data_IF_339690961523
#
_entry.id   IF_339690961523
#
_cell.length_a   1.000
_cell.length_b   1.000
_cell.length_c   1.000
_cell.angle_alpha   90.00
_cell.angle_beta   90.00
_cell.angle_gamma   90.00
#
_symmetry.space_group_name_H-M   'P 1'
#
loop_
_entity.id
_entity.type
_entity.pdbx_description
1 polymer ?
#
# COMPACT_ATOMS: atom_id res chain seq x y z
N UNK A 1 -10.84 -21.94 -1.82
CA UNK A 1 -11.94 -20.67 -1.99
C UNK A 1 -10.55 -19.45 -1.96
N UNK A 2 -11.50 -18.43 -3.30
CA UNK A 2 -10.25 -17.35 -3.02
C UNK A 2 -11.23 -16.24 -1.78
N UNK A 3 -9.92 -15.34 -1.36
CA UNK A 3 -10.23 -14.39 -0.28
C UNK A 3 -9.33 -13.67 -0.73
N UNK A 4 -10.14 -11.93 -1.40
CA UNK A 4 -8.94 -11.08 -1.83
C UNK A 4 -9.76 -9.94 -0.94
N UNK A 5 -8.24 -8.64 -0.73
CA UNK A 5 -8.25 -7.39 -0.18
C UNK A 5 -8.34 -6.90 -1.42
N UNK A 6 -9.56 -5.92 -1.30
CA UNK A 6 -8.76 -4.84 -2.45
C UNK A 6 -8.06 -3.39 -1.78
N UNK A 7 -7.34 -3.02 -2.00
CA UNK A 7 -6.57 -1.97 -1.25
C UNK A 7 -6.29 -0.81 -1.62
N UNK A 8 -6.35 -0.22 -1.50
CA UNK A 8 -6.64 1.61 -2.16
C UNK A 8 -4.94 2.35 -1.43
N UNK A 9 -3.88 2.00 -1.79
CA UNK A 9 -3.16 2.96 -1.22
C UNK A 9 -3.62 4.52 -1.92
N UNK A 10 -2.53 4.96 -0.94
CA UNK A 10 -2.13 6.83 -1.11
C UNK A 10 -3.72 7.08 -0.36
N UNK A 11 -4.28 6.72 0.82
CA UNK A 11 -5.51 8.05 0.96
C UNK A 11 -4.82 8.91 2.23
N UNK A 12 -5.20 9.87 1.60
CA UNK A 12 -4.96 11.10 2.58
C UNK A 12 -3.80 11.98 1.80
N UNK A 13 -3.43 11.46 0.59
CA UNK A 13 -2.51 12.28 -0.61
C UNK A 13 -2.95 13.33 -1.29
N UNK A 14 -4.27 13.34 -1.47
CA UNK A 14 -5.09 14.63 -1.50
C UNK A 14 -6.73 14.18 -1.76
N UNK A 15 -7.45 15.57 -1.76
CA UNK A 15 -8.78 15.39 -2.02
C UNK A 15 -9.53 14.71 -3.27
N UNK A 16 -9.07 14.95 -4.20
CA UNK A 16 -9.04 13.62 -5.34
C UNK A 16 -8.84 12.64 -5.28
N UNK A 17 -8.37 11.86 -4.77
CA UNK A 17 -7.96 10.59 -4.61
C UNK A 17 -8.27 9.65 -3.38
N UNK A 18 -8.43 11.01 -2.37
CA UNK A 18 -9.46 10.36 -1.32
C UNK A 18 -11.50 9.94 -1.62
N UNK A 19 -11.50 11.16 -2.41
CA UNK A 19 -13.04 10.80 -3.10
C UNK A 19 -12.86 9.81 -3.75
N UNK A 20 -12.14 9.45 -4.52
CA UNK A 20 -12.04 8.49 -5.49
C UNK A 20 -12.10 7.06 -4.72
N UNK A 21 -11.32 7.05 -3.40
CA UNK A 21 -11.09 5.79 -3.02
C UNK A 21 -12.59 5.67 -2.18
N UNK A 22 -13.28 6.80 -1.34
CA UNK A 22 -14.34 6.66 -0.94
C UNK A 22 -15.42 6.04 -1.88
N UNK A 23 -15.39 6.88 -2.77
CA UNK A 23 -15.92 6.01 -3.90
C UNK A 23 -16.19 4.70 -4.23
N UNK A 24 -14.92 4.55 -4.70
CA UNK A 24 -14.60 2.97 -4.92
C UNK A 24 -15.38 1.97 -3.55
N UNK A 25 -15.11 2.62 -2.23
CA UNK A 25 -15.74 1.95 -1.26
C UNK A 25 -17.23 1.50 -0.74
N UNK A 26 -17.77 3.12 -1.39
CA UNK A 26 -19.11 2.72 -0.92
C UNK A 26 -19.54 1.91 -2.98
N UNK A 27 -19.35 2.37 -3.60
CA UNK A 27 -19.93 1.88 -4.81
C UNK A 27 -19.31 0.70 -5.87
N UNK A 28 -17.90 0.48 -5.40
CA UNK A 28 -17.27 -0.48 -5.91
C UNK A 28 -16.79 -1.55 -5.19
N UNK A 29 -15.71 -2.11 -5.35
CA UNK A 29 -15.35 -3.59 -4.53
C UNK A 29 -14.36 -3.31 -3.72
N UNK A 30 -13.97 -1.96 -3.45
CA UNK A 30 -12.83 -1.62 -2.72
C UNK A 30 -13.28 -2.19 -0.99
N UNK A 31 -12.32 -3.03 -0.39
CA UNK A 31 -12.53 -3.45 0.73
C UNK A 31 -11.79 -3.70 2.43
N UNK A 32 -10.56 -2.20 1.56
CA UNK A 32 -9.95 -1.83 2.78
C UNK A 32 -9.09 -0.57 1.80
N UNK A 33 -7.84 0.45 2.79
CA UNK A 33 -7.30 1.29 2.45
C UNK A 33 -6.05 1.72 3.37
N UNK A 34 -5.15 2.06 2.74
CA UNK A 34 -3.85 3.00 3.58
C UNK A 34 -3.80 4.02 3.76
N UNK A 35 -3.36 4.49 4.84
CA UNK A 35 -3.42 5.94 5.25
C UNK A 35 -2.41 6.84 5.25
N UNK A 36 -1.78 7.46 4.76
CA UNK A 36 -0.87 8.33 4.39
C UNK A 36 -0.60 9.36 5.79
N UNK A 37 0.27 8.69 6.89
CA UNK A 37 0.08 10.15 8.10
C UNK A 37 0.68 10.90 7.81
N UNK A 38 1.65 11.55 6.96
CA UNK A 38 2.29 12.37 6.59
C UNK A 38 1.55 13.78 5.14
N UNK A 39 0.16 12.81 4.75
CA UNK A 39 -0.24 13.13 3.53
C UNK A 39 -1.53 14.37 3.89
N UNK A 40 -1.43 15.51 2.86
CA UNK A 40 -1.77 16.47 3.22
C UNK A 40 -3.29 16.34 3.42
N UNK A 41 -3.74 15.34 3.34
CA UNK A 41 -5.34 15.75 3.61
C UNK A 41 -5.69 14.48 4.50
N UNK A 42 -5.30 14.02 5.34
CA UNK A 42 -4.96 13.37 6.66
C UNK A 42 -6.20 13.69 7.17
N UNK A 43 -6.41 14.08 7.91
CA UNK A 43 -7.00 14.43 9.13
C UNK A 43 -8.63 15.03 8.43
N UNK A 44 -8.84 14.95 7.09
CA UNK A 44 -10.17 15.03 6.26
C UNK A 44 -10.58 13.51 5.76
N UNK A 45 -9.32 13.27 5.22
CA UNK A 45 -9.70 11.84 4.97
C UNK A 45 -10.03 10.31 6.05
N UNK A 46 -8.89 10.77 7.23
CA UNK A 46 -9.20 9.81 8.64
C UNK A 46 -11.03 10.22 9.06
N UNK A 47 -11.31 11.25 9.31
CA UNK A 47 -12.56 11.12 9.67
C UNK A 47 -13.83 11.02 9.06
N UNK A 48 -13.40 10.55 7.80
CA UNK A 48 -14.46 10.28 6.33
C UNK A 48 -14.09 8.57 6.61
N UNK A 49 -13.21 8.50 6.86
CA UNK A 49 -12.93 6.78 6.74
C UNK A 49 -13.47 6.42 8.11
N UNK A 50 -13.28 7.31 9.21
CA UNK A 50 -14.11 6.67 10.58
C UNK A 50 -15.88 6.78 10.23
N UNK A 51 -16.25 7.64 9.55
CA UNK A 51 -17.60 7.49 9.22
C UNK A 51 -18.32 6.64 8.53
N UNK A 52 -17.60 6.56 7.65
CA UNK A 52 -18.02 5.26 6.61
C UNK A 52 -17.43 3.35 7.00
N UNK A 53 -16.79 3.16 8.14
CA UNK A 53 -16.25 2.17 8.72
C UNK A 53 -15.68 1.85 7.86
N UNK A 54 -14.54 2.54 7.09
CA UNK A 54 -14.08 2.08 6.38
C UNK A 54 -12.67 1.12 6.88
N UNK A 55 -12.18 -0.28 6.68
CA UNK A 55 -10.98 -1.08 7.15
C UNK A 55 -9.56 0.38 6.73
N UNK A 56 -8.94 0.25 7.75
CA UNK A 56 -7.76 0.97 7.17
C UNK A 56 -6.18 0.64 8.06
N UNK A 57 -5.62 0.59 6.74
CA UNK A 57 -3.82 0.53 7.61
C UNK A 57 -2.87 1.92 7.51
N UNK A 58 -1.75 1.61 8.16
CA UNK A 58 -0.96 2.10 7.52
C UNK A 58 -0.28 2.63 7.02
N UNK A 59 -0.20 3.95 5.89
CA UNK A 59 0.91 3.26 4.67
C UNK A 59 2.23 4.13 5.22
N UNK A 60 3.13 3.57 5.42
CA UNK A 60 4.62 4.23 5.79
C UNK A 60 4.99 4.63 4.57
N UNK A 61 5.39 5.70 4.63
CA UNK A 61 5.96 6.58 3.46
C UNK A 61 7.64 7.18 4.39
N UNK A 62 8.37 6.98 3.33
CA UNK A 62 9.76 7.37 3.64
C UNK A 62 10.57 7.68 2.24
N UNK A 63 9.87 8.12 1.01
CA UNK A 63 10.27 8.85 0.11
C UNK A 63 9.49 10.08 -0.37
N UNK A 64 8.47 10.51 -0.13
CA UNK A 64 7.61 11.22 -0.22
C UNK A 64 7.38 13.01 0.85
N UNK A 65 7.29 14.23 0.66
CA UNK A 65 6.83 14.67 1.31
C UNK A 65 7.75 14.75 2.71
N UNK A 66 6.98 15.34 3.57
CA UNK A 66 7.91 15.68 5.02
C UNK A 66 7.90 14.52 6.12
N UNK A 67 9.11 14.29 6.71
CA UNK A 67 9.05 13.50 8.06
C UNK A 67 8.43 13.79 9.05
N UNK A 68 7.69 12.85 9.91
CA UNK A 68 7.00 13.51 10.70
C UNK A 68 8.26 13.61 12.12
N UNK A 69 9.13 13.08 12.35
CA UNK A 69 10.58 12.40 13.26
C UNK A 69 11.49 13.88 12.93
N UNK A 70 10.91 14.65 11.88
CA UNK A 70 12.05 15.63 11.83
C UNK A 70 13.38 15.35 10.88
N UNK A 71 14.37 16.03 11.04
CA UNK A 71 15.69 15.46 10.01
C UNK A 71 16.15 14.29 10.23
N UNK A 72 16.07 13.32 9.01
CA UNK A 72 16.68 12.11 9.17
C UNK A 72 17.99 11.92 8.48
N UNK A 73 19.28 11.87 9.13
CA UNK A 73 20.45 11.66 8.55
C UNK A 73 20.18 10.64 7.88
N UNK A 74 21.23 10.93 5.99
CA UNK A 74 20.63 10.08 4.68
C UNK A 74 19.52 10.20 4.26
N UNK A 75 18.34 10.41 4.92
CA UNK A 75 17.30 10.15 4.30
C UNK A 75 16.26 11.19 3.54
N UNK A 76 16.42 12.44 4.33
CA UNK A 76 15.62 13.79 4.08
C UNK A 76 16.97 14.80 4.34
N UNK A 77 16.76 15.87 3.22
CA UNK A 77 16.71 17.12 3.65
C UNK A 77 17.19 17.83 5.19
N UNK A 78 17.93 18.87 5.12
CA UNK A 78 17.37 20.10 6.44
C UNK A 78 16.32 20.22 7.07
N UNK A 79 15.32 20.35 6.03
CA UNK A 79 13.64 20.74 6.36
C UNK A 79 13.07 19.59 6.85
N UNK A 80 13.82 18.35 6.57
CA UNK A 80 12.75 16.91 7.00
C UNK A 80 12.04 16.35 5.60
N UNK A 81 12.88 17.11 4.11
CA UNK A 81 11.93 16.58 3.46
C UNK A 81 12.60 14.94 2.38
N UNK A 82 11.48 14.25 2.28
CA UNK A 82 12.42 13.15 1.53
C UNK A 82 12.64 13.19 -0.06
N UNK A 83 13.66 12.43 -0.32
CA UNK A 83 13.99 12.87 -1.77
C UNK A 83 13.71 12.16 -2.86
N UNK A 84 12.73 11.58 -2.83
CA UNK A 84 11.87 11.22 -3.78
C UNK A 84 12.30 9.10 -3.70
N UNK A 85 11.46 8.22 -4.55
CA UNK A 85 11.62 6.80 -4.61
C UNK A 85 13.31 6.39 -4.57
N UNK A 86 13.82 7.32 -5.85
CA UNK A 86 15.36 6.86 -6.00
C UNK A 86 16.28 6.75 -5.25
N UNK A 87 15.71 8.23 -4.35
CA UNK A 87 16.99 8.52 -3.58
C UNK A 87 16.91 7.79 -2.52
N UNK A 88 15.92 7.53 -2.11
CA UNK A 88 15.22 7.07 -1.29
C UNK A 88 15.66 5.39 -1.07
N UNK A 89 15.99 4.88 -2.08
CA UNK A 89 16.71 3.56 -2.30
C UNK A 89 17.61 3.13 -2.11
N UNK A 90 18.27 4.31 -2.69
CA UNK A 90 20.23 3.98 -2.54
C UNK A 90 20.24 4.39 -0.77
N UNK A 91 19.66 5.09 -0.76
CA UNK A 91 20.19 5.53 1.25
C UNK A 91 19.83 4.13 2.19
N UNK A 92 18.70 3.09 1.89
CA UNK A 92 18.68 2.09 2.13
C UNK A 92 19.85 1.07 1.87
N UNK A 93 19.80 0.97 0.48
CA UNK A 93 20.86 -0.41 -0.06
C UNK A 93 22.10 -0.06 0.70
N UNK A 94 22.33 1.29 0.56
CA UNK A 94 23.95 2.04 1.29
C UNK A 94 23.91 2.16 2.48
N UNK A 95 23.05 1.34 3.58
CA UNK A 95 23.01 1.69 4.82
C UNK A 95 23.04 3.34 5.29
N UNK A 96 22.79 4.00 5.11
CA UNK A 96 23.06 5.28 5.05
C UNK A 96 22.25 5.98 6.11
N UNK A 97 20.80 5.26 6.40
CA UNK A 97 19.77 5.35 7.46
C UNK A 97 20.03 4.74 8.61
N UNK A 98 20.01 5.40 9.84
CA UNK A 98 19.89 4.50 11.14
C UNK A 98 18.39 3.51 10.85
N UNK A 99 18.71 2.55 11.52
CA UNK A 99 17.34 1.40 11.82
C UNK A 99 16.71 2.31 13.21
N UNK A 100 17.24 3.44 14.18
CA UNK A 100 16.74 3.97 15.39
C UNK A 100 16.12 5.40 14.81
N UNK A 101 16.58 5.93 14.03
CA UNK A 101 15.85 7.18 13.10
C UNK A 101 14.43 6.39 12.49
N UNK A 102 14.79 5.06 11.57
CA UNK A 102 13.64 4.51 10.96
C UNK A 102 12.58 4.16 11.52
N UNK A 103 12.81 3.77 12.89
CA UNK A 103 12.03 3.02 13.92
C UNK A 103 11.44 4.19 14.42
N UNK A 104 11.67 5.38 15.04
CA UNK A 104 11.31 6.59 14.99
C UNK A 104 10.23 7.33 13.93
N UNK A 105 10.54 7.56 12.64
CA UNK A 105 9.91 7.70 12.08
C UNK A 105 8.59 6.81 11.55
N UNK A 106 8.61 5.68 11.58
CA UNK A 106 7.37 4.54 11.67
C UNK A 106 6.62 4.79 12.62
N UNK A 107 6.97 4.81 14.00
CA UNK A 107 6.34 5.13 15.19
C UNK A 107 6.07 6.12 14.76
N UNK A 108 6.24 7.57 14.68
CA UNK A 108 5.32 8.39 14.37
C UNK A 108 4.50 8.57 13.41
N UNK A 109 4.52 7.85 12.52
CA UNK A 109 3.29 7.66 11.67
C UNK A 109 2.26 7.16 12.15
N UNK A 110 2.53 6.06 12.34
CA UNK A 110 1.91 4.98 13.18
C UNK A 110 1.08 5.82 14.40
N UNK A 111 1.38 6.33 14.88
CA UNK A 111 1.04 6.99 16.78
C UNK A 111 0.11 7.97 15.97
N UNK A 112 0.26 9.06 14.75
CA UNK A 112 -0.06 9.81 14.26
C UNK A 112 -1.67 9.89 13.64
N UNK A 113 -1.82 8.46 13.00
CA UNK A 113 -3.32 7.69 12.77
C UNK A 113 -4.26 7.52 13.91
N UNK A 114 -3.12 6.94 15.15
CA UNK A 114 -4.11 6.96 15.87
C UNK A 114 -4.45 7.89 16.87
N UNK A 115 -3.82 9.01 16.79
CA UNK A 115 -4.39 10.00 17.47
C UNK A 115 -5.72 10.44 16.74
N UNK A 116 -5.88 10.39 15.74
CA UNK A 116 -7.01 10.55 15.05
C UNK A 116 -7.93 9.85 15.57
N UNK A 117 -8.01 9.09 16.18
CA UNK A 117 -8.77 8.26 17.06
C UNK A 117 -8.89 6.49 15.30
N UNK A 118 -8.44 6.76 14.79
CA UNK A 118 -8.13 5.07 13.95
C UNK A 118 -7.35 4.23 14.16
N UNK A 119 -7.78 2.83 14.73
CA UNK A 119 -7.26 1.72 14.54
C UNK A 119 -7.06 1.13 13.76
N UNK A 120 -5.88 0.89 13.19
CA UNK A 120 -5.17 0.38 12.22
C UNK A 120 -5.42 -0.98 12.07
N UNK A 121 -5.89 -1.72 11.16
CA UNK A 121 -5.96 -3.17 11.09
C UNK A 121 -4.46 -3.50 10.40
N UNK A 122 -4.08 -3.10 9.37
CA UNK A 122 -2.52 -3.24 8.49
C UNK A 122 -1.92 -2.41 9.06
N UNK A 123 -0.29 -2.56 8.57
CA UNK A 123 0.75 -2.00 8.12
C UNK A 123 0.85 -2.44 6.06
N UNK A 124 1.34 -1.57 5.86
CA UNK A 124 2.06 -1.71 4.15
C UNK A 124 3.44 -0.45 4.44
N UNK A 125 3.85 -0.32 2.93
CA UNK A 125 4.46 0.75 3.11
C UNK A 125 4.36 1.70 1.01
N UNK A 126 4.79 2.63 1.34
CA UNK A 126 4.45 3.59 0.00
C UNK A 126 6.14 2.95 -1.19
N UNK A 127 5.50 2.58 -1.96
CA UNK A 127 6.38 2.06 -2.85
C UNK A 127 7.44 0.25 -2.28
N UNK A 128 6.71 0.04 -1.29
CA UNK A 128 7.11 -0.95 -0.88
C UNK A 128 8.64 -1.06 -0.49
N UNK A 129 8.95 -0.05 0.29
CA UNK A 129 10.32 -0.21 0.95
C UNK A 129 10.51 -0.78 2.16
N UNK A 130 9.37 -1.53 2.30
CA UNK A 130 9.70 -2.53 3.46
C UNK A 130 10.40 -3.73 2.48
N UNK A 131 10.73 -4.57 1.64
CA UNK A 131 10.87 -5.06 1.14
C UNK A 131 12.81 -4.71 1.20
N UNK A 132 13.48 -3.88 1.30
CA UNK A 132 14.63 -3.28 1.90
C UNK A 132 14.98 -3.60 3.19
N UNK A 133 15.90 -4.55 3.73
CA UNK A 133 16.27 -4.98 5.16
C UNK A 133 16.33 -4.13 6.50
N UNK A 134 16.84 -2.70 6.07
CA UNK A 134 17.14 -1.98 7.64
C UNK A 134 15.38 -1.31 7.54
N UNK A 135 15.21 -1.15 6.34
CA UNK A 135 13.39 -0.73 6.81
C UNK A 135 12.76 -1.94 7.11
N UNK A 136 12.40 -3.06 6.61
CA UNK A 136 11.78 -4.11 7.02
C UNK A 136 11.76 -4.26 8.39
N UNK A 137 13.50 -4.66 9.04
CA UNK A 137 13.57 -4.73 10.33
C UNK A 137 13.07 -3.79 11.38
N UNK A 138 13.33 -2.09 11.04
CA UNK A 138 12.76 -0.96 11.61
C UNK A 138 11.14 -0.81 11.76
N UNK A 139 10.38 -1.63 10.40
CA UNK A 139 8.38 -1.91 10.63
C UNK A 139 8.55 -3.18 11.47
N UNK A 140 9.24 -4.14 11.51
CA UNK A 140 8.98 -5.25 12.01
C UNK A 140 9.20 -4.88 13.92
N UNK A 141 9.99 -4.30 14.19
CA UNK A 141 10.17 -3.83 15.65
C UNK A 141 9.28 -2.98 16.13
N UNK A 142 8.68 -2.05 15.44
CA UNK A 142 7.53 -1.25 15.13
C UNK A 142 6.45 -1.55 15.70
N UNK A 143 6.24 -2.12 14.37
CA UNK A 143 4.41 -2.64 14.59
C UNK A 143 4.40 -3.47 15.79
N UNK A 144 5.51 -4.35 16.14
CA UNK A 144 5.31 -5.33 17.16
C UNK A 144 4.66 -4.65 18.63
N UNK A 145 5.74 -2.87 18.63
CA UNK A 145 5.10 -2.43 20.16
C UNK A 145 3.81 -1.66 19.86
N UNK A 146 3.16 -1.57 18.83
CA UNK A 146 1.65 -1.23 18.24
C UNK A 146 0.49 -2.26 18.46
N UNK A 147 1.22 -3.36 19.04
CA UNK A 147 0.27 -4.77 18.38
C UNK A 147 -0.27 -5.10 17.07
N UNK A 148 -0.02 -4.37 16.29
CA UNK A 148 -0.42 -4.38 14.77
C UNK A 148 0.08 -5.63 14.24
N UNK A 149 -0.08 -7.01 13.76
CA UNK A 149 -0.46 -8.30 13.86
C UNK A 149 -0.23 -8.20 12.26
N UNK A 150 -0.75 -7.44 11.71
CA UNK A 150 -1.06 -7.30 9.73
C UNK A 150 -0.48 -6.79 8.97
N UNK A 151 0.40 -7.58 7.60
CA UNK A 151 1.41 -6.59 7.22
C UNK A 151 1.06 -7.03 5.45
N UNK A 152 0.91 -6.18 4.75
CA UNK A 152 1.23 -6.50 3.18
C UNK A 152 2.22 -7.04 2.63
N UNK A 153 2.30 -8.17 2.29
CA UNK A 153 3.28 -8.64 1.45
C UNK A 153 3.35 -8.40 -0.21
N UNK A 154 4.75 -7.50 0.13
CA UNK A 154 4.86 -7.17 -1.26
C UNK A 154 5.50 -8.24 -2.72
N UNK A 155 5.50 -9.34 -2.73
CA UNK A 155 5.44 -10.71 -3.72
C UNK A 155 4.52 -10.36 -4.82
N UNK A 156 4.99 -10.24 -6.12
CA UNK A 156 3.89 -10.36 -7.16
C UNK A 156 3.70 -11.27 -7.36
N UNK A 157 2.15 -11.51 -7.51
CA UNK A 157 1.07 -12.53 -7.87
C UNK A 157 1.04 -13.14 -9.25
N UNK A 158 1.26 -11.94 -9.90
CA UNK A 158 1.31 -12.38 -11.53
C UNK A 158 2.42 -13.08 -11.68
N UNK A 159 2.43 -13.72 -13.09
CA UNK A 159 3.87 -14.15 -13.37
C UNK A 159 4.89 -13.41 -14.26
N UNK A 160 6.48 -13.89 -13.70
CA UNK A 160 7.10 -12.96 -13.97
C UNK A 160 7.20 -12.69 -15.89
N UNK A 161 6.79 -13.50 -16.32
CA UNK A 161 6.57 -13.60 -18.05
C UNK A 161 5.34 -12.50 -18.90
N UNK A 162 4.64 -12.07 -17.74
CA UNK A 162 4.10 -10.99 -17.67
C UNK A 162 4.30 -9.45 -17.23
N UNK A 163 5.22 -9.51 -16.88
CA UNK A 163 6.07 -8.29 -16.06
C UNK A 163 6.32 -7.48 -17.36
N UNK A 164 6.23 -6.15 -17.41
CA UNK A 164 6.03 -4.81 -18.39
C UNK A 164 7.62 -4.73 -18.67
N UNK A 165 7.91 -4.19 -19.86
CA UNK A 165 8.83 -3.66 -20.13
C UNK A 165 9.57 -2.67 -19.25
N UNK A 166 11.13 -1.85 -19.09
CA UNK A 166 11.43 -0.74 -18.29
C UNK A 166 11.54 -0.74 -16.78
N UNK A 167 10.97 0.53 -16.69
CA UNK A 167 11.74 0.47 -14.90
C UNK A 167 10.41 -0.33 -13.60
N UNK A 168 9.20 -0.30 -14.44
CA UNK A 168 7.98 -1.10 -13.95
C UNK A 168 8.49 -2.61 -13.96
N UNK A 169 9.08 -3.22 -14.75
CA UNK A 169 9.27 -4.44 -15.25
C UNK A 169 10.61 -5.18 -14.28
N UNK A 170 11.56 -3.66 -13.89
CA UNK A 170 12.55 -3.82 -13.16
C UNK A 170 12.61 -4.06 -11.76
N UNK A 171 11.31 -3.22 -11.59
CA UNK A 171 10.88 -3.20 -9.84
C UNK A 171 10.31 -4.57 -9.46
N UNK A 172 9.27 -5.00 -10.38
CA UNK A 172 8.79 -6.49 -10.12
C UNK A 172 9.51 -7.48 -10.38
N UNK A 173 10.97 -7.23 -11.07
CA UNK A 173 12.51 -8.07 -10.99
C UNK A 173 12.91 -8.16 -9.60
N UNK A 174 12.97 -6.68 -8.93
CA UNK A 174 13.47 -6.69 -7.98
C UNK A 174 12.40 -7.25 -6.53
N UNK A 175 11.66 -6.73 -6.83
CA UNK A 175 10.67 -7.01 -5.49
C UNK A 175 10.24 -8.90 -5.48
N UNK A 176 10.47 -9.16 -6.57
CA UNK A 176 10.29 -11.10 -6.39
C UNK A 176 11.83 -11.91 -5.86
N UNK A 177 12.88 -11.21 -5.70
CA UNK A 177 13.82 -11.18 -5.66
C UNK A 177 14.02 -11.13 -3.71
N UNK A 178 13.43 -9.65 -3.45
CA UNK A 178 13.78 -9.28 -2.29
C UNK A 178 12.49 -9.92 -1.17
N UNK A 179 11.41 -9.81 -1.70
CA UNK A 179 9.86 -10.67 -0.85
C UNK A 179 10.22 -11.41 0.19
N UNK A 180 10.86 -12.98 -0.65
CA UNK A 180 10.95 -14.49 0.13
C UNK A 180 11.76 -14.21 0.91
N UNK A 181 12.55 -13.09 1.37
CA UNK A 181 13.30 -12.58 2.60
C UNK A 181 12.99 -12.52 3.58
N UNK A 182 11.84 -11.17 3.08
CA UNK A 182 11.10 -9.98 4.03
C UNK A 182 9.49 -10.85 4.61
N UNK A 183 9.46 -11.91 3.66
CA UNK A 183 8.46 -12.77 4.21
C UNK A 183 8.59 -13.79 5.59
N UNK A 184 9.69 -14.25 5.04
CA UNK A 184 10.46 -14.75 6.37
C UNK A 184 10.53 -14.39 7.38
N UNK A 185 11.16 -13.32 7.53
CA UNK A 185 11.00 -12.24 8.72
C UNK A 185 9.93 -12.09 9.42
N UNK A 186 8.62 -11.62 8.45
CA UNK A 186 7.23 -11.53 8.47
C UNK A 186 6.89 -12.59 9.40
N UNK A 187 7.49 -14.02 9.32
CA UNK A 187 6.54 -15.38 9.88
C UNK A 187 7.63 -15.71 10.95
N UNK A 188 8.91 -15.29 11.14
CA UNK A 188 9.32 -15.21 12.18
C UNK A 188 9.00 -14.45 13.71
N UNK A 189 8.38 -13.29 12.80
CA UNK A 189 7.90 -12.60 14.15
C UNK A 189 6.39 -12.59 14.34
N UNK A 190 5.69 -13.56 13.88
CA UNK A 190 4.43 -13.99 13.95
C UNK A 190 3.31 -12.85 13.09
N UNK A 191 3.78 -12.45 12.41
CA UNK A 191 3.44 -11.29 11.37
C UNK A 191 2.50 -12.58 10.63
N UNK A 192 0.96 -12.20 10.32
CA UNK A 192 0.03 -12.30 8.80
C UNK A 192 0.20 -11.50 7.94
N UNK A 193 0.50 -12.02 6.77
CA UNK A 193 0.42 -11.67 5.56
C UNK A 193 -0.52 -12.45 4.48
N UNK A 194 -0.81 -11.89 3.18
CA UNK A 194 -1.46 -12.25 2.52
C UNK A 194 -0.33 -13.17 1.71
N UNK A 195 -0.71 -13.99 1.01
CA UNK A 195 0.10 -15.02 0.25
C UNK A 195 0.91 -14.04 -0.97
N UNK A 196 0.32 -12.82 -1.48
CA UNK A 196 0.96 -12.09 -2.22
C UNK A 196 0.02 -10.74 -2.66
N UNK A 197 0.87 -10.17 -3.73
CA UNK A 197 -0.01 -8.99 -4.06
C UNK A 197 -0.34 -8.96 -4.92
N UNK A 198 -1.48 -8.58 -6.15
CA UNK A 198 -1.64 -8.16 -7.29
C UNK A 198 -1.59 -7.36 -7.61
N UNK A 199 -1.71 -6.50 -8.90
CA UNK A 199 -1.80 -5.22 -9.36
C UNK A 199 -0.83 -4.44 -9.65
N UNK A 200 0.66 -4.96 -8.70
CA UNK A 200 1.69 -3.93 -8.91
C UNK A 200 2.29 -4.00 -10.61
N UNK A 201 2.02 -4.66 -11.16
CA UNK A 201 2.31 -4.70 -12.68
C UNK A 201 1.53 -4.18 -13.49
N UNK A 202 0.43 -4.28 -12.90
CA UNK A 202 -0.23 -3.20 -13.87
C UNK A 202 -0.74 -1.74 -13.37
N UNK A 203 0.65 -1.33 -12.71
CA UNK A 203 0.43 0.83 -12.62
C UNK A 203 0.78 1.23 -13.27
N UNK A 204 -0.93 2.20 -13.28
CA UNK A 204 -0.76 3.03 -14.31
C UNK A 204 -1.83 2.20 -16.01
N UNK A 205 -2.18 1.18 -15.88
CA UNK A 205 -2.50 0.17 -16.58
C UNK A 205 -3.47 -0.08 -16.40
N UNK A 206 -4.03 -0.44 -15.18
CA UNK A 206 -5.37 -0.75 -14.28
C UNK A 206 -6.35 -0.33 -14.87
N UNK A 207 -7.57 -1.17 -15.90
CA UNK A 207 -8.48 -0.64 -16.54
C UNK A 207 -10.04 -1.83 -16.38
N UNK A 208 -11.13 -1.87 -16.92
CA UNK A 208 -12.13 -2.72 -16.37
C UNK A 208 -11.42 -4.14 -16.90
N UNK A 209 -10.85 -4.09 -18.70
CA UNK A 209 -10.56 -5.18 -18.83
C UNK A 209 -9.26 -5.51 -18.31
N UNK A 210 -8.11 -5.29 -17.89
CA UNK A 210 -7.38 -5.41 -17.24
C UNK A 210 -7.31 -6.41 -15.67
N UNK A 211 -8.54 -5.69 -15.15
CA UNK A 211 -8.89 -6.17 -13.97
C UNK A 211 -9.94 -7.29 -13.89
N UNK A 212 -10.98 -7.32 -15.23
CA UNK A 212 -11.35 -8.82 -15.24
C UNK A 212 -10.64 -9.82 -15.66
N UNK A 213 -9.29 -9.48 -16.47
CA UNK A 213 -8.47 -10.35 -16.74
C UNK A 213 -7.07 -10.93 -15.44
N UNK A 214 -7.11 -10.24 -14.54
CA UNK A 214 -6.66 -10.30 -12.89
C UNK A 214 -7.46 -11.16 -12.32
N UNK A 215 -8.45 -10.88 -12.23
CA UNK A 215 -9.49 -11.67 -11.72
C UNK A 215 -10.04 -13.52 -11.67
N UNK A 216 -9.54 -13.79 -13.38
CA UNK A 216 -9.32 -15.19 -13.31
C UNK A 216 -8.56 -15.56 -13.73
N UNK A 217 -7.49 -15.00 -13.52
CA UNK A 217 -6.20 -15.75 -12.90
C UNK A 217 -5.34 -16.05 -11.58
N UNK A 218 -6.35 -14.88 -10.35
CA UNK A 218 -6.43 -15.50 -8.60
C UNK A 218 -6.45 -16.71 -8.34
N UNK A 219 -5.73 -17.36 -7.79
CA UNK A 219 -5.52 -18.45 -7.67
C UNK A 219 -6.36 -18.92 -6.32
N UNK A 220 -6.95 -19.99 -5.68
CA UNK A 220 -7.06 -20.00 -4.44
C UNK A 220 -6.29 -19.57 -3.10
N UNK A 221 -6.67 -19.57 -2.25
CA UNK A 221 -5.76 -18.36 -1.34
C UNK A 221 -6.15 -17.23 -0.52
N UNK A 222 -5.37 -16.33 -0.43
CA UNK A 222 -5.42 -15.09 0.34
C UNK A 222 -4.50 -14.14 -0.29
N UNK A 223 -5.03 -13.37 -0.81
CA UNK A 223 -4.88 -12.52 -1.97
C UNK A 223 -4.89 -11.15 -1.98
N UNK A 224 -3.78 -10.15 -2.05
CA UNK A 224 -4.20 -8.75 -1.66
C UNK A 224 -3.99 -7.94 -3.12
N UNK A 225 -5.09 -7.25 -3.80
CA UNK A 225 -4.87 -6.69 -5.20
C UNK A 225 -4.94 -5.17 -4.71
N UNK A 226 -3.88 -4.64 -4.55
CA UNK A 226 -3.36 -3.08 -5.03
C UNK A 226 -4.08 -2.44 -6.06
N UNK A 227 -4.59 -1.00 -5.27
CA UNK A 227 -5.05 -0.24 -6.38
C UNK A 227 -4.94 1.01 -6.32
N UNK A 228 -4.96 2.04 -7.22
CA UNK A 228 -4.60 3.63 -7.00
C UNK A 228 -5.73 4.25 -7.65
N UNK A 229 -7.20 4.10 -7.15
CA UNK A 229 -8.24 5.32 -7.76
C UNK A 229 -7.87 6.66 -7.48
N UNK A 230 -8.24 7.45 -8.22
CA UNK A 230 -8.24 8.60 -8.27
C UNK A 230 -8.24 9.76 -9.21
N UNK A 231 -8.20 10.63 -9.35
CA UNK A 231 -8.52 11.55 -10.41
C UNK A 231 -7.31 12.44 -11.04
N UNK A 232 -7.30 13.71 -11.77
CA UNK A 232 -6.47 14.14 -12.15
C UNK A 232 -6.02 15.60 -11.38
N UNK A 233 -5.43 15.77 -10.53
CA UNK A 233 -4.48 16.73 -9.73
C UNK A 233 -3.10 17.08 -10.21
N UNK A 234 -2.88 18.06 -10.94
CA UNK A 234 -1.40 18.14 -11.31
C UNK A 234 -0.38 18.61 -10.39
N UNK A 235 -1.18 18.94 -9.52
CA UNK A 235 -0.11 19.74 -7.92
C UNK A 235 0.02 18.31 -7.10
N UNK A 236 -0.55 17.44 -7.78
CA UNK A 236 0.00 16.33 -6.50
C UNK A 236 0.59 14.83 -7.28
N UNK A 237 1.90 14.46 -6.60
CA UNK A 237 2.78 13.86 -7.01
C UNK A 237 1.84 12.17 -6.96
N UNK A 238 0.76 11.64 -6.17
CA UNK A 238 0.27 10.67 -6.11
C UNK A 238 -1.17 10.86 -7.07
N UNK A 239 -1.09 11.60 -8.17
CA UNK A 239 -2.52 11.79 -9.03
C UNK A 239 -1.64 11.21 -10.93
N UNK A 240 -2.26 11.14 -11.31
CA UNK A 240 -2.33 10.49 -12.75
C UNK A 240 -3.47 10.25 -13.28
N UNK A 241 -3.53 10.17 -15.10
CA UNK A 241 -4.52 9.87 -15.79
C UNK A 241 -5.18 8.53 -15.74
N UNK A 242 -4.19 8.12 -15.53
CA UNK A 242 -4.46 5.95 -15.19
C UNK A 242 -5.28 5.57 -14.11
N UNK A 243 -5.27 6.49 -13.02
CA UNK A 243 -6.11 6.75 -11.55
C UNK A 243 -7.19 6.90 -12.19
N UNK A 244 -7.89 7.62 -13.06
CA UNK A 244 -9.54 7.38 -13.39
C UNK A 244 -10.14 6.18 -14.21
N UNK A 245 -9.09 5.54 -14.71
CA UNK A 245 -9.56 4.11 -15.58
C UNK A 245 -9.50 3.22 -14.57
N UNK A 246 -8.79 3.75 -13.10
CA UNK A 246 -8.59 2.60 -12.87
C UNK A 246 -10.01 2.88 -11.53
N UNK A 247 -10.40 3.66 -11.01
CA UNK A 247 -11.60 4.02 -10.68
C UNK A 247 -12.91 3.86 -11.19
N UNK A 248 -12.83 4.08 -12.35
CA UNK A 248 -14.10 3.38 -13.13
C UNK A 248 -14.14 2.03 -13.28
N UNK A 249 -12.87 1.27 -13.29
CA UNK A 249 -13.10 -0.06 -13.25
C UNK A 249 -13.38 -0.90 -12.32
N UNK A 250 -13.01 -0.08 -10.69
CA UNK A 250 -13.60 -0.31 -9.33
C UNK A 250 -14.88 -0.55 -9.16
N UNK A 251 -15.73 0.49 -10.01
CA UNK A 251 -16.82 0.91 -9.72
C UNK A 251 -17.61 -0.04 -10.87
N UNK A 252 -16.80 -0.54 -11.87
CA UNK A 252 -17.56 -1.21 -13.34
C UNK A 252 -18.73 -2.63 -12.57
N UNK A 253 -20.49 -2.44 -13.06
CA UNK A 253 -20.62 -3.54 -12.79
C UNK A 253 -19.89 -4.96 -13.02
N UNK A 254 -19.58 -4.94 -14.35
CA UNK A 254 -18.72 -6.38 -14.77
C UNK A 254 -17.83 -7.04 -13.95
N UNK A 255 -17.10 -6.34 -12.78
CA UNK A 255 -16.14 -6.28 -11.85
C UNK A 255 -17.31 -7.14 -11.18
N UNK A 256 -17.72 -6.62 -10.39
CA UNK A 256 -18.87 -7.19 -9.10
C UNK A 256 -19.41 -8.54 -9.64
N UNK A 257 -19.98 -8.26 -10.83
CA UNK A 257 -20.54 -9.64 -11.60
C UNK A 257 -19.24 -10.50 -11.50
N UNK A 258 -18.14 -10.50 -11.92
CA UNK A 258 -17.01 -11.37 -12.11
C UNK A 258 -16.80 -12.05 -11.05
N UNK A 259 -16.65 -11.03 -9.51
CA UNK A 259 -16.22 -11.38 -8.24
C UNK A 259 -17.18 -12.53 -7.76
N UNK A 260 -18.69 -12.24 -8.25
CA UNK A 260 -19.46 -13.31 -7.88
C UNK A 260 -19.55 -14.80 -9.01
N UNK A 261 -19.43 -14.69 -9.95
CA UNK A 261 -19.10 -15.23 -10.78
C UNK A 261 -17.92 -17.16 -10.72
N UNK A 262 -16.99 -15.95 -9.99
CA UNK A 262 -15.78 -16.80 -9.45
C UNK A 262 -15.55 -17.14 -7.86
N UNK A 263 -16.83 -17.24 -7.64
CA UNK A 263 -16.71 -17.40 -5.83
C UNK A 263 -15.60 -16.98 -5.10
N UNK A 264 -15.54 -15.51 -5.65
CA UNK A 264 -14.43 -14.64 -4.79
C UNK A 264 -14.98 -14.03 -3.63
N UNK A 265 -14.45 -14.63 -2.39
CA UNK A 265 -14.74 -13.74 -1.35
C UNK A 265 -14.34 -12.52 -0.65
N UNK A 266 -14.60 -11.50 -1.07
CA UNK A 266 -14.04 -10.30 -0.60
C UNK A 266 -13.81 -9.95 0.70
N UNK A 267 -12.67 -9.84 1.33
CA UNK A 267 -12.16 -9.43 2.69
C UNK A 267 -11.52 -8.31 3.18
N UNK A 268 -11.08 -7.78 4.00
CA UNK A 268 -9.97 -7.25 4.82
C UNK A 268 -8.87 -7.57 5.26
N UNK A 269 -8.11 -6.84 5.84
CA UNK A 269 -6.84 -7.45 6.47
C UNK A 269 -7.23 -8.23 8.32
N UNK A 270 -8.26 -7.32 8.49
CA UNK A 270 -8.85 -7.94 9.84
C UNK A 270 -9.34 -9.89 10.11
N UNK A 271 -9.48 -10.11 8.69
CA UNK A 271 -9.82 -11.24 8.11
C UNK A 271 -8.88 -12.48 8.12
N UNK A 272 -7.54 -11.74 7.95
CA UNK A 272 -6.45 -12.95 7.84
C UNK A 272 -6.39 -13.64 8.97
N UNK A 273 -5.95 -15.19 8.92
CA UNK A 273 -5.52 -15.77 10.05
C UNK A 273 -4.61 -15.77 10.67
#
# INVERSE_FOLDING_TARGET
MIRLIVNADDLGSGRLTDRAIFDCYRHGILTSASLLANGPTLAEAAREAFRLELPVGVHVNLSEGRSLSGAIRGLTNAAGEFPGKLAARRAFLRGQVSSADLEQEIAAQISRILELGLLPDHVDTHQHTCLFGCVGGALLEVIGCFGLRCLRLPSPGEAAAGDPPGPLGMDMALYRRLAPSFHSQCRAAGVSTPEGLWGMSCLNRLNTQVLLGLLERIPQGFWELMVHPGDIDSQNPFSGPARILEHRALCHPSVARRILERDIQLINFGDLP
#
